data_IF_405650823168
#
_entry.id   IF_405650823168
#
_cell.length_a   1.000
_cell.length_b   1.000
_cell.length_c   1.000
_cell.angle_alpha   90.00
_cell.angle_beta   90.00
_cell.angle_gamma   90.00
#
_symmetry.space_group_name_H-M   'P 1'
#
loop_
_entity.id
_entity.type
_entity.pdbx_description
1 polymer ?
#
# COMPACT_ATOMS: atom_id res chain seq x y z
N UNK A 1 11.80 11.18 -7.30
CA UNK A 1 12.57 10.97 -6.78
C UNK A 1 12.25 10.79 -5.40
N UNK A 2 11.66 11.30 -4.30
CA UNK A 2 11.95 11.34 -2.96
C UNK A 2 10.95 9.96 -2.61
N UNK A 3 9.80 9.72 -2.83
CA UNK A 3 9.16 8.41 -3.25
C UNK A 3 9.94 7.43 -3.45
N UNK A 4 10.50 7.25 -4.40
CA UNK A 4 11.79 6.05 -4.73
C UNK A 4 12.74 5.81 -3.40
N UNK A 5 12.70 6.94 -2.81
CA UNK A 5 14.35 7.07 -1.88
C UNK A 5 13.90 6.34 -0.41
N UNK A 6 12.41 6.72 -0.42
CA UNK A 6 11.69 6.27 0.44
C UNK A 6 11.41 5.03 0.55
N UNK A 7 11.46 4.60 -0.46
CA UNK A 7 10.58 3.32 -0.66
C UNK A 7 11.90 1.88 -0.69
N UNK A 8 12.77 2.63 -0.92
CA UNK A 8 14.25 1.70 -0.91
C UNK A 8 14.58 1.87 0.46
N UNK A 9 14.18 2.97 1.41
CA UNK A 9 14.35 3.02 2.81
C UNK A 9 13.85 1.85 3.57
N UNK A 10 12.90 1.86 3.32
CA UNK A 10 11.52 0.79 3.80
C UNK A 10 11.37 -0.42 3.54
N UNK A 11 12.15 -1.04 2.33
CA UNK A 11 12.84 -2.22 1.48
C UNK A 11 14.10 -2.84 2.77
N UNK A 12 14.99 -1.59 2.78
CA UNK A 12 16.16 -1.98 3.76
C UNK A 12 15.91 -2.23 5.61
N UNK A 13 14.41 -1.64 5.96
CA UNK A 13 14.47 -1.88 7.40
C UNK A 13 13.37 -3.34 7.27
N UNK A 14 12.58 -3.49 6.01
CA UNK A 14 12.15 -4.86 5.84
C UNK A 14 13.04 -5.67 5.84
N UNK A 15 14.21 -5.98 4.96
CA UNK A 15 15.33 -7.07 5.09
C UNK A 15 15.91 -6.75 6.21
N UNK A 16 16.20 -5.86 7.16
CA UNK A 16 16.70 -5.98 8.40
C UNK A 16 16.03 -6.72 9.31
N UNK A 17 14.41 -6.27 9.01
CA UNK A 17 13.82 -7.17 10.00
C UNK A 17 13.69 -8.31 9.78
N UNK A 18 13.43 -8.99 8.89
CA UNK A 18 13.32 -10.44 8.31
C UNK A 18 14.72 -10.83 8.43
N UNK A 19 16.16 -10.10 8.45
CA UNK A 19 16.76 -11.20 8.51
C UNK A 19 17.15 -11.15 10.60
N UNK A 20 16.58 -10.04 11.11
CA UNK A 20 16.55 -10.34 12.65
C UNK A 20 15.48 -11.47 13.29
N UNK A 21 14.83 -11.41 12.55
CA UNK A 21 13.68 -12.86 12.49
C UNK A 21 14.32 -14.26 11.89
N UNK A 22 15.23 -14.03 11.19
CA UNK A 22 15.81 -15.46 10.74
C UNK A 22 16.70 -15.79 11.50
N UNK A 23 17.42 -15.00 12.33
CA UNK A 23 18.34 -15.61 13.38
C UNK A 23 17.53 -16.08 14.70
N UNK A 24 16.75 -15.26 15.04
CA UNK A 24 15.57 -15.87 16.58
C UNK A 24 14.87 -17.05 16.08
N UNK A 25 14.14 -17.22 14.94
CA UNK A 25 13.29 -17.95 14.72
C UNK A 25 13.94 -18.96 13.37
N UNK A 26 14.55 -19.33 13.63
CA UNK A 26 15.19 -20.04 12.44
C UNK A 26 14.49 -21.23 11.45
N UNK A 27 13.25 -21.74 12.60
CA UNK A 27 12.28 -22.58 12.05
C UNK A 27 11.21 -21.91 11.16
N UNK A 28 11.25 -20.76 11.29
CA UNK A 28 9.98 -20.41 10.63
C UNK A 28 10.03 -19.57 9.27
N UNK A 29 10.85 -19.65 8.41
CA UNK A 29 11.18 -19.97 6.85
C UNK A 29 11.63 -18.20 6.63
N UNK A 30 11.83 -17.07 8.09
CA UNK A 30 11.95 -15.97 7.32
C UNK A 30 13.42 -15.42 6.45
N UNK A 31 13.38 -14.98 5.34
CA UNK A 31 14.78 -15.01 4.28
C UNK A 31 14.75 -16.16 3.43
N UNK A 32 13.88 -17.04 3.42
CA UNK A 32 13.64 -18.21 2.52
C UNK A 32 12.37 -18.36 1.77
N UNK A 33 11.11 -18.28 2.44
CA UNK A 33 10.17 -18.39 2.13
C UNK A 33 8.96 -17.44 1.31
N UNK A 34 9.84 -15.99 1.65
CA UNK A 34 9.09 -14.84 0.92
C UNK A 34 8.39 -14.79 -0.16
N UNK A 35 9.55 -15.22 -1.04
CA UNK A 35 8.96 -15.58 -2.59
C UNK A 35 7.59 -15.93 -2.27
N UNK A 36 7.46 -17.75 -1.82
CA UNK A 36 6.65 -18.69 -1.65
C UNK A 36 5.03 -17.99 -1.47
N UNK A 37 5.18 -17.06 -0.39
CA UNK A 37 4.07 -16.25 -0.01
C UNK A 37 3.44 -15.69 -0.93
N UNK A 38 4.12 -14.50 -1.60
CA UNK A 38 4.21 -13.51 -2.58
C UNK A 38 3.82 -14.38 -4.08
N UNK A 39 3.98 -15.65 -4.98
CA UNK A 39 3.66 -16.25 -5.67
C UNK A 39 1.92 -16.98 -5.65
N UNK A 40 2.13 -17.53 -4.00
CA UNK A 40 1.06 -18.52 -3.81
C UNK A 40 -0.14 -18.62 -2.40
N UNK A 41 0.50 -17.11 -1.57
CA UNK A 41 -0.42 -16.84 -0.79
C UNK A 41 -1.43 -16.26 -0.98
N UNK A 42 -3.14 -16.77 -0.35
CA UNK A 42 -3.59 -15.77 -0.62
C UNK A 42 -3.77 -14.23 -0.37
N UNK A 43 -3.58 -14.44 1.20
CA UNK A 43 -3.03 -13.05 1.26
C UNK A 43 -2.89 -11.99 0.03
N UNK A 44 -1.76 -12.35 -0.78
CA UNK A 44 -0.72 -11.58 -1.48
C UNK A 44 -1.30 -11.72 -3.22
N UNK A 45 -1.94 -12.47 -3.00
CA UNK A 45 -2.67 -12.80 -4.28
C UNK A 45 -3.57 -11.35 -5.12
N UNK A 46 -4.11 -10.56 -4.52
CA UNK A 46 -4.72 -9.33 -4.73
C UNK A 46 -3.86 -8.28 -4.91
N UNK A 47 -3.02 -8.19 -3.90
CA UNK A 47 -1.56 -7.33 -4.30
C UNK A 47 -0.81 -7.83 -5.50
N UNK A 48 -0.48 -8.78 -5.20
CA UNK A 48 0.03 -9.25 -6.94
C UNK A 48 -0.75 -8.99 -8.39
N UNK A 49 -1.85 -9.38 -8.19
CA UNK A 49 -2.59 -9.04 -9.65
C UNK A 49 -2.69 -7.67 -9.66
N UNK A 50 -2.97 -6.34 -8.42
CA UNK A 50 -2.85 -5.30 -8.84
C UNK A 50 -1.06 -4.67 -9.19
N UNK A 51 -0.87 -5.15 -8.58
CA UNK A 51 0.87 -4.27 -8.74
C UNK A 51 1.55 -5.03 -10.42
N UNK A 52 1.26 -6.01 -10.55
CA UNK A 52 1.23 -6.85 -12.08
C UNK A 52 0.75 -6.06 -13.24
N UNK A 53 -0.82 -5.68 -12.83
CA UNK A 53 -1.24 -5.06 -13.73
C UNK A 53 -0.54 -3.48 -13.82
N UNK A 54 -0.40 -2.88 -12.63
CA UNK A 54 0.04 -1.77 -12.65
C UNK A 54 1.38 -1.37 -13.55
N UNK A 55 2.53 -2.50 -13.62
CA UNK A 55 3.77 -2.49 -14.09
C UNK A 55 3.41 -2.27 -15.72
N UNK A 56 1.85 -2.72 -16.36
CA UNK A 56 2.18 -2.84 -17.50
C UNK A 56 1.12 -1.97 -18.05
N UNK A 57 0.86 -0.28 -17.59
CA UNK A 57 0.25 0.65 -17.81
C UNK A 57 0.93 0.92 -18.73
N UNK A 58 0.88 1.65 -19.76
CA UNK A 58 1.35 2.50 -20.78
C UNK A 58 1.07 4.17 -20.77
N UNK A 59 -0.16 4.58 -19.98
CA UNK A 59 0.08 5.89 -20.00
C UNK A 59 0.35 6.84 -19.16
N UNK A 60 1.70 7.55 -18.89
CA UNK A 60 2.17 7.83 -17.72
C UNK A 60 1.04 8.60 -17.36
N UNK A 61 0.26 9.25 -16.88
CA UNK A 61 -0.76 9.76 -16.52
C UNK A 61 -1.80 8.66 -15.88
N UNK A 62 -2.33 7.70 -16.56
CA UNK A 62 -2.61 6.99 -15.43
C UNK A 62 -1.68 6.20 -14.51
N UNK A 63 -0.39 6.08 -14.91
CA UNK A 63 0.10 5.36 -14.15
C UNK A 63 0.67 6.28 -13.13
N UNK A 64 0.80 7.55 -13.01
CA UNK A 64 0.98 8.19 -11.94
C UNK A 64 -0.68 8.66 -10.86
N UNK A 65 -1.57 8.49 -11.41
CA UNK A 65 -2.99 7.92 -10.83
C UNK A 65 -3.42 7.05 -10.09
N UNK A 66 -2.95 5.49 -10.81
CA UNK A 66 -2.71 4.05 -10.39
C UNK A 66 -1.74 4.10 -9.19
N UNK A 67 -0.67 4.19 -9.18
CA UNK A 67 0.66 4.02 -8.35
C UNK A 67 -0.18 5.08 -7.18
N UNK A 68 -0.43 6.67 -7.09
CA UNK A 68 -0.49 7.72 -5.96
C UNK A 68 -2.17 7.57 -5.23
N UNK A 69 -3.23 6.96 -6.30
CA UNK A 69 -4.79 7.26 -5.83
C UNK A 69 -5.05 5.65 -5.90
N UNK A 70 -4.23 4.69 -5.89
CA UNK A 70 -4.99 3.47 -5.97
C UNK A 70 -4.01 2.53 -4.87
N UNK A 71 -2.67 1.84 -5.75
CA UNK A 71 -2.04 1.15 -5.43
C UNK A 71 -1.14 1.30 -3.98
N UNK A 72 -0.51 2.69 -4.05
CA UNK A 72 0.19 3.35 -2.52
C UNK A 72 -0.90 3.47 -1.44
N UNK A 73 -1.95 3.90 -1.63
CA UNK A 73 -3.26 4.03 -0.06
C UNK A 73 -3.84 2.76 0.17
N UNK A 74 -3.62 1.82 -0.79
CA UNK A 74 -4.17 0.72 -0.29
C UNK A 74 -2.91 -0.20 0.26
N UNK A 75 -1.53 0.11 -0.01
CA UNK A 75 -0.53 -0.24 0.72
C UNK A 75 -0.13 -0.29 2.21
N UNK A 76 -0.32 1.61 1.87
CA UNK A 76 -0.56 2.61 3.28
C UNK A 76 -1.24 1.66 4.37
N UNK A 77 -2.80 1.63 4.03
CA UNK A 77 -3.90 1.51 4.72
C UNK A 77 -4.09 0.10 5.43
N UNK A 78 -3.12 -0.96 4.72
CA UNK A 78 -3.56 -2.16 5.11
C UNK A 78 -1.95 -2.90 5.84
N UNK A 79 -0.83 -2.39 4.74
CA UNK A 79 0.83 -2.88 4.76
C UNK A 79 1.20 -2.08 6.11
N UNK A 80 0.86 -1.04 6.29
CA UNK A 80 1.66 -0.12 7.45
C UNK A 80 0.88 -0.42 8.43
N UNK A 81 -0.53 0.78 8.17
CA UNK A 81 -1.56 1.29 9.41
C UNK A 81 -2.15 -0.03 10.06
N UNK A 82 -2.71 -1.28 9.23
CA UNK A 82 -3.17 -2.56 9.60
C UNK A 82 -2.25 -3.92 10.62
N UNK A 83 -1.30 -4.18 9.66
CA UNK A 83 -0.16 -4.38 9.79
C UNK A 83 0.36 -3.64 11.29
N UNK A 84 0.65 -2.58 11.40
CA UNK A 84 1.19 -1.94 12.41
C UNK A 84 0.60 -1.61 13.61
N UNK A 85 -0.65 -2.21 13.28
CA UNK A 85 -2.06 -1.92 14.51
C UNK A 85 -1.52 -3.36 15.19
N UNK A 86 -1.63 -4.29 13.89
CA UNK A 86 -1.82 -5.68 14.73
C UNK A 86 -0.55 -6.22 14.87
N UNK A 87 0.66 -5.50 15.28
CA UNK A 87 2.07 -5.61 15.36
C UNK A 87 1.86 -5.17 16.71
N UNK A 88 1.52 -3.55 17.06
CA UNK A 88 1.57 -3.42 18.62
C UNK A 88 0.64 -4.28 19.52
N UNK A 89 -0.88 -4.63 18.93
CA UNK A 89 -1.57 -5.50 19.37
C UNK A 89 -1.03 -7.04 19.95
N UNK A 90 -0.04 -7.35 19.22
CA UNK A 90 0.64 -8.71 19.18
C UNK A 90 1.83 -8.42 19.93
N UNK A 91 2.24 -7.13 20.53
CA UNK A 91 3.95 -6.93 21.06
C UNK A 91 4.60 -7.05 20.91
N UNK A 92 4.93 -7.04 18.74
CA UNK A 92 5.78 -6.75 18.21
C UNK A 92 6.36 -5.09 18.10
N UNK A 93 6.72 -4.29 18.95
CA UNK A 93 7.24 -3.22 18.67
C UNK A 93 7.56 -2.45 18.02
N UNK A 94 8.91 -3.63 17.78
CA UNK A 94 9.67 -2.60 16.59
C UNK A 94 9.00 -2.77 14.94
N UNK A 95 8.36 -3.69 15.13
CA UNK A 95 7.34 -3.45 13.72
C UNK A 95 6.79 -2.23 13.80
N UNK A 96 6.22 -2.25 14.87
CA UNK A 96 4.75 -0.91 15.00
C UNK A 96 5.69 -0.19 14.78
N UNK A 97 7.02 0.93 15.21
CA UNK A 97 7.75 1.79 15.06
C UNK A 97 8.20 2.02 13.34
N UNK A 98 8.91 0.67 12.97
CA UNK A 98 9.29 0.75 11.82
C UNK A 98 7.85 1.53 10.70
N UNK A 99 6.35 0.77 10.82
CA UNK A 99 5.57 1.28 10.41
C UNK A 99 4.89 2.87 10.31
N UNK A 100 5.30 3.22 11.75
CA UNK A 100 4.87 4.95 12.15
C UNK A 100 5.45 5.71 11.35
N UNK A 101 7.14 5.17 11.30
CA UNK A 101 7.96 5.89 10.54
C UNK A 101 7.66 5.86 9.45
N UNK A 102 7.91 4.88 8.48
CA UNK A 102 6.55 4.88 7.09
C UNK A 102 5.38 5.58 7.22
N UNK A 103 4.66 5.88 8.06
CA UNK A 103 3.64 6.75 7.50
C UNK A 103 3.81 8.19 7.39
N UNK A 104 5.18 8.69 8.29
CA UNK A 104 5.67 9.69 8.58
C UNK A 104 5.81 10.47 6.87
N UNK A 105 6.10 9.54 5.93
CA UNK A 105 7.25 9.81 4.55
C UNK A 105 5.66 9.50 3.78
N UNK A 106 4.63 8.80 3.76
CA UNK A 106 3.01 8.74 3.28
C UNK A 106 2.63 10.41 3.38
N UNK A 107 2.86 10.70 4.39
CA UNK A 107 2.15 12.21 4.41
C UNK A 107 2.78 12.89 3.55
N UNK A 108 4.18 13.12 3.47
CA UNK A 108 4.50 14.05 2.34
C UNK A 108 4.76 13.44 1.05
N UNK A 109 4.24 11.91 0.96
CA UNK A 109 3.57 11.84 -0.47
C UNK A 109 2.60 12.17 -0.70
N UNK A 110 1.55 12.17 -0.17
CA UNK A 110 0.07 12.48 -0.55
C UNK A 110 0.23 13.89 -0.30
N UNK A 111 0.97 14.72 0.14
CA UNK A 111 1.28 16.14 -0.39
C UNK A 111 1.12 16.48 -2.14
N UNK A 112 2.31 16.09 -2.30
CA UNK A 112 3.03 15.95 -3.77
C UNK A 112 2.06 15.79 -4.59
N UNK A 113 1.06 14.45 -4.15
CA UNK A 113 0.18 13.59 -5.30
C UNK A 113 -1.04 14.60 -5.11
N UNK A 114 -1.61 15.30 -3.42
CA UNK A 114 -2.64 16.08 -3.69
C UNK A 114 -2.09 17.81 -5.01
N UNK A 115 -0.82 17.97 -4.68
CA UNK A 115 -0.39 18.78 -5.63
C UNK A 115 -0.31 18.97 -7.18
N UNK A 116 -0.36 17.26 -7.33
CA UNK A 116 0.23 17.13 -9.04
C UNK A 116 -1.65 17.07 -8.88
N UNK A 117 -2.35 16.44 -8.71
CA UNK A 117 -3.78 16.20 -9.08
C UNK A 117 -4.17 17.59 -9.26
N UNK A 118 -4.17 18.51 -8.13
CA UNK A 118 -4.69 19.80 -8.19
C UNK A 118 -4.33 20.50 -9.78
N UNK A 119 -3.05 20.65 -9.78
CA UNK A 119 -1.94 20.85 -11.45
C UNK A 119 -3.14 20.65 -12.56
N UNK A 120 -3.17 19.38 -12.36
CA UNK A 120 -4.14 18.36 -13.84
C UNK A 120 -5.46 18.56 -13.67
N UNK A 121 -6.16 19.01 -12.46
CA UNK A 121 -7.56 19.29 -12.55
C UNK A 121 -7.92 20.89 -13.50
N UNK A 122 -6.82 21.27 -13.91
CA UNK A 122 -6.55 22.50 -14.61
C UNK A 122 -7.41 22.79 -15.65
N UNK A 123 -6.53 21.24 -16.42
CA UNK A 123 -7.07 20.91 -17.85
C UNK A 123 -8.86 20.60 -17.87
N UNK A 124 -9.51 20.84 -18.48
CA UNK A 124 -10.76 20.52 -18.71
C UNK A 124 -10.60 18.91 -19.70
N UNK A 125 -11.56 18.56 -19.36
CA UNK A 125 -11.32 16.62 -18.99
C UNK A 125 -10.83 15.90 -18.69
N UNK A 126 -9.68 16.59 -17.82
CA UNK A 126 -9.52 15.62 -17.27
C UNK A 126 -9.71 14.99 -15.25
N UNK A 127 -10.62 15.50 -14.99
CA UNK A 127 -11.47 15.09 -14.17
C UNK A 127 -11.84 14.01 -14.27
N UNK A 128 -12.96 13.84 -15.24
CA UNK A 128 -13.84 12.64 -16.04
C UNK A 128 -12.75 11.90 -16.47
N UNK A 129 -11.19 11.86 -16.75
CA UNK A 129 -10.17 10.97 -17.20
C UNK A 129 -9.81 10.18 -15.87
N UNK A 130 -9.16 10.67 -15.14
CA UNK A 130 -8.91 10.67 -13.98
C UNK A 130 -9.87 9.84 -12.95
N UNK A 131 -10.96 10.50 -13.06
CA UNK A 131 -12.29 9.80 -12.49
C UNK A 131 -12.60 8.20 -13.12
N UNK A 132 -12.10 8.39 -14.43
CA UNK A 132 -12.15 6.93 -15.21
C UNK A 132 -11.11 5.97 -14.81
N UNK A 133 -9.88 6.16 -14.40
CA UNK A 133 -9.27 5.62 -14.38
C UNK A 133 -9.17 4.74 -12.40
N UNK A 134 -9.66 5.55 -11.85
CA UNK A 134 -9.78 5.62 -10.51
C UNK A 134 -10.78 4.51 -10.51
N UNK A 135 -12.27 4.65 -11.46
CA UNK A 135 -13.15 3.58 -11.14
C UNK A 135 -12.48 2.18 -11.65
N UNK A 136 -11.86 1.91 -13.03
CA UNK A 136 -11.26 1.05 -13.27
C UNK A 136 -10.24 -0.11 -12.37
N UNK A 137 -10.07 0.92 -11.68
CA UNK A 137 -8.47 0.16 -10.67
C UNK A 137 -9.06 -0.32 -9.35
N UNK A 138 -9.84 0.62 -8.74
CA UNK A 138 -10.24 0.45 -7.02
C UNK A 138 -10.78 -0.56 -7.31
N UNK A 139 -11.26 -1.65 -7.66
CA UNK A 139 -11.72 -2.77 -7.52
C UNK A 139 -10.73 -3.93 -7.52
N UNK A 140 -10.03 -3.95 -7.73
CA UNK A 140 -8.71 -4.64 -7.92
C UNK A 140 -8.08 -4.05 -6.34
N UNK A 141 -7.69 -3.29 -6.44
CA UNK A 141 -7.92 -2.55 -4.55
C UNK A 141 -7.79 -2.81 -3.65
N UNK A 142 -9.42 -3.27 -3.63
CA UNK A 142 -10.49 -3.56 -2.93
C UNK A 142 -10.25 -5.02 -2.79
N UNK A 143 -9.95 -5.56 -3.41
CA UNK A 143 -9.81 -6.97 -3.46
C UNK A 143 -8.17 -7.07 -2.89
N UNK A 144 -6.87 -6.55 -3.26
CA UNK A 144 -5.83 -6.78 -2.21
C UNK A 144 -6.24 -6.42 -1.04
N UNK A 145 -6.49 -4.96 -1.00
CA UNK A 145 -7.02 -5.05 0.56
C UNK A 145 -7.84 -5.90 1.50
N UNK A 146 -9.08 -6.69 1.01
CA UNK A 146 -10.07 -7.69 1.61
C UNK A 146 -8.66 -9.01 1.83
N UNK A 147 -8.32 -9.18 0.74
CA UNK A 147 -7.34 -10.81 0.99
C UNK A 147 -6.26 -10.21 2.46
N UNK A 148 -5.31 -9.18 1.83
CA UNK A 148 -4.85 -8.85 2.79
C UNK A 148 -5.09 -8.98 4.48
N UNK A 149 -6.37 -8.26 4.78
CA UNK A 149 -6.74 -8.07 5.80
C UNK A 149 -7.40 -8.99 6.45
N UNK A 150 -7.35 -9.76 5.66
CA UNK A 150 -8.31 -11.36 6.42
C UNK A 150 -6.97 -12.33 6.77
N UNK A 151 -6.05 -11.73 6.53
CA UNK A 151 -4.76 -12.63 7.12
C UNK A 151 -4.34 -11.80 8.28
N UNK A 152 -4.43 -10.44 8.53
CA UNK A 152 -3.99 -9.86 9.83
C UNK A 152 -5.08 -10.48 11.13
N UNK A 153 -3.89 -10.87 12.89
CA UNK A 153 -4.68 -11.19 13.30
C UNK A 153 -5.09 -9.99 14.30
N UNK A 154 -5.99 -10.14 14.90
CA UNK A 154 -6.94 -9.46 16.05
C UNK A 154 -7.23 -7.77 15.45
N UNK A 155 -7.32 -7.55 14.25
CA UNK A 155 -7.79 -6.35 13.65
C UNK A 155 -8.99 -6.02 12.89
N UNK A 156 -10.47 -6.54 13.92
CA UNK A 156 -11.47 -6.55 13.41
C UNK A 156 -11.62 -5.29 12.50
N UNK A 157 -12.55 -5.63 11.47
CA UNK A 157 -13.07 -4.75 10.49
C UNK A 157 -12.33 -3.91 9.54
N UNK A 158 -10.45 -4.11 9.89
CA UNK A 158 -9.29 -4.39 9.13
C UNK A 158 -9.44 -3.27 7.96
N UNK A 159 -9.84 -4.58 6.57
CA UNK A 159 -10.51 -3.64 5.44
C UNK A 159 -11.42 -2.94 5.21
N UNK A 160 -12.73 -2.75 6.05
CA UNK A 160 -13.74 -1.80 6.04
C UNK A 160 -13.01 -0.92 6.39
N UNK A 161 -12.42 -0.74 7.06
CA UNK A 161 -11.43 0.64 7.56
C UNK A 161 -10.74 1.14 6.67
N UNK A 162 -9.78 0.40 5.96
CA UNK A 162 -9.31 0.65 5.22
C UNK A 162 -9.59 1.09 3.65
N UNK A 163 -10.69 0.39 2.99
CA UNK A 163 -11.46 1.12 2.25
C UNK A 163 -11.93 2.16 2.23
N UNK A 164 -12.70 2.69 3.23
CA UNK A 164 -13.12 4.04 3.87
C UNK A 164 -12.12 4.50 3.70
N UNK A 165 -10.44 4.74 4.47
CA UNK A 165 -9.68 5.42 3.63
C UNK A 165 -9.20 5.73 2.75
N UNK A 166 -9.04 4.89 2.31
CA UNK A 166 -8.55 5.25 0.91
C UNK A 166 -9.82 5.89 -0.29
N UNK A 167 -11.19 5.96 0.23
CA UNK A 167 -12.18 6.37 -0.29
C UNK A 167 -11.94 8.11 -0.24
N UNK A 168 -12.39 8.10 1.12
CA UNK A 168 -11.43 9.27 1.81
C UNK A 168 -10.43 10.21 1.16
N UNK A 169 -9.46 9.77 1.42
CA UNK A 169 -8.72 10.35 0.52
C UNK A 169 -8.73 10.75 -1.03
N UNK A 170 -9.36 9.84 -1.98
CA UNK A 170 -9.61 10.00 -3.31
C UNK A 170 -11.08 11.55 -2.99
N UNK A 171 -11.60 11.41 -1.99
CA UNK A 171 -12.98 12.36 -1.77
C UNK A 171 -12.50 13.64 -1.68
N UNK A 172 -11.17 14.13 -0.61
CA UNK A 172 -10.62 14.73 0.00
C UNK A 172 -9.55 15.26 -1.72
N UNK A 173 -9.49 14.77 -2.79
CA UNK A 173 -9.09 15.41 -3.87
C UNK A 173 -9.74 15.52 -4.76
N UNK A 174 -11.21 15.70 -4.82
CA UNK A 174 -12.50 15.67 -5.60
C UNK A 174 -13.21 14.45 -6.43
N UNK A 175 -12.89 13.21 -5.95
CA UNK A 175 -13.20 12.04 -6.17
C UNK A 175 -13.52 11.30 -5.98
#
# INVERSE_FOLDING_TARGET
YFQMADSLRWLSHTAYRTKELSQTFADKGFGVDERGYWEEDAAWQGFRELMEKALTVWDWGEAIVVLNLVVMPAVEETVLRRLGEAARHNGDTLLGLLTDAQLIDVARHRRWAAAFVAMALETPGNRELIAGWIAQWEPLADRAIDAYCAALPDVPEAAAAARAATRDLRRSLGF
#
